data_IF_161757030583
#
_entry.id   IF_161757030583
#
_cell.length_a   1.000
_cell.length_b   1.000
_cell.length_c   1.000
_cell.angle_alpha   90.00
_cell.angle_beta   90.00
_cell.angle_gamma   90.00
#
_symmetry.space_group_name_H-M   'P 1'
#
loop_
_entity.id
_entity.type
_entity.pdbx_description
1 polymer ?
#
# COMPACT_ATOMS: atom_id res chain seq x y z
N UNK A 1 -8.25 -25.86 -2.65
CA UNK A 1 -6.99 -26.74 -3.68
C UNK A 1 -8.11 -27.84 -4.50
N UNK A 2 -8.40 -27.02 -5.81
CA UNK A 2 -8.68 -27.59 -7.03
C UNK A 2 -7.90 -28.62 -7.61
N UNK A 3 -8.21 -29.95 -6.93
CA UNK A 3 -6.95 -31.03 -7.58
C UNK A 3 -7.15 -31.29 -8.89
N UNK A 4 -7.73 -30.60 -9.60
CA UNK A 4 -7.96 -31.20 -11.07
C UNK A 4 -7.52 -30.56 -12.07
N UNK A 5 -6.75 -29.71 -12.39
CA UNK A 5 -6.00 -29.07 -12.68
C UNK A 5 -4.42 -28.66 -12.25
N UNK A 6 -3.06 -29.17 -12.89
CA UNK A 6 -2.14 -29.50 -13.14
C UNK A 6 -1.22 -28.25 -13.57
N UNK A 7 -0.72 -27.19 -13.26
CA UNK A 7 0.22 -25.81 -13.80
C UNK A 7 1.83 -26.47 -14.01
N UNK A 8 1.89 -25.98 -14.87
CA UNK A 8 3.63 -25.92 -15.35
C UNK A 8 4.03 -24.60 -15.41
N UNK A 9 4.64 -24.17 -14.51
CA UNK A 9 5.44 -22.87 -14.47
C UNK A 9 7.32 -23.05 -14.95
N UNK A 10 7.17 -22.53 -15.86
CA UNK A 10 8.53 -22.35 -15.94
C UNK A 10 9.41 -20.95 -15.86
N UNK A 11 10.21 -20.39 -15.15
CA UNK A 11 11.09 -19.41 -14.51
C UNK A 11 12.61 -19.55 -15.60
N UNK A 12 13.32 -18.72 -15.99
CA UNK A 12 14.25 -18.94 -16.53
C UNK A 12 15.14 -17.45 -16.20
N UNK A 13 16.39 -18.02 -16.14
CA UNK A 13 17.02 -16.05 -15.52
C UNK A 13 18.62 -16.40 -16.30
N UNK A 14 18.71 -15.69 -17.23
CA UNK A 14 19.67 -15.65 -18.82
C UNK A 14 20.57 -15.17 -17.32
N UNK A 15 22.00 -15.41 -17.85
CA UNK A 15 23.29 -14.68 -17.82
C UNK A 15 23.37 -12.75 -17.61
N UNK A 16 22.32 -12.15 -18.30
CA UNK A 16 22.03 -10.83 -18.60
C UNK A 16 21.05 -10.42 -17.38
N UNK A 17 20.81 -11.28 -16.99
CA UNK A 17 19.75 -10.96 -15.33
C UNK A 17 18.65 -10.80 -15.80
N UNK A 18 18.11 -11.04 -17.47
CA UNK A 18 16.73 -10.57 -17.57
C UNK A 18 15.89 -12.27 -17.40
N UNK A 19 14.68 -12.21 -16.59
CA UNK A 19 13.77 -13.36 -16.16
C UNK A 19 12.71 -13.31 -17.34
N UNK A 20 12.51 -14.66 -17.85
CA UNK A 20 11.56 -15.18 -18.93
C UNK A 20 10.51 -15.99 -17.82
N UNK A 21 9.03 -15.72 -17.92
CA UNK A 21 8.46 -17.04 -17.46
C UNK A 21 7.18 -16.98 -18.06
N UNK A 22 6.81 -18.35 -18.26
CA UNK A 22 5.88 -19.41 -18.88
C UNK A 22 5.17 -20.14 -17.97
N UNK A 23 3.85 -19.91 -17.95
CA UNK A 23 2.68 -20.76 -17.51
C UNK A 23 1.87 -21.64 -18.31
N UNK A 24 1.98 -22.75 -18.63
CA UNK A 24 1.36 -23.87 -19.42
C UNK A 24 2.23 -23.40 -20.82
N UNK A 25 3.38 -23.18 -21.18
CA UNK A 25 3.82 -23.44 -22.24
C UNK A 25 3.73 -21.65 -22.84
N UNK A 26 2.48 -20.72 -22.34
CA UNK A 26 2.85 -19.55 -22.62
C UNK A 26 3.27 -18.61 -21.89
N UNK A 27 4.08 -18.19 -22.56
CA UNK A 27 4.66 -16.59 -21.95
C UNK A 27 3.77 -15.97 -20.97
N UNK A 28 4.28 -15.50 -19.72
CA UNK A 28 3.33 -14.36 -18.94
C UNK A 28 4.87 -13.46 -18.38
N UNK A 29 4.14 -12.90 -17.29
CA UNK A 29 5.07 -11.97 -16.50
C UNK A 29 5.13 -11.96 -14.82
N UNK A 30 5.74 -11.59 -14.06
CA UNK A 30 5.72 -12.04 -12.63
C UNK A 30 4.21 -11.15 -12.17
N UNK A 31 3.60 -9.84 -12.73
CA UNK A 31 2.28 -9.97 -11.79
C UNK A 31 1.05 -10.83 -12.33
N UNK A 32 1.35 -11.26 -13.45
CA UNK A 32 0.27 -12.27 -13.64
C UNK A 32 0.30 -13.66 -12.84
N UNK A 33 2.05 -13.84 -13.04
CA UNK A 33 2.06 -15.06 -11.79
C UNK A 33 1.05 -15.04 -10.50
N UNK A 34 1.74 -13.99 -10.03
CA UNK A 34 1.48 -13.20 -8.72
C UNK A 34 0.24 -13.86 -8.34
N UNK A 35 -0.81 -13.27 -9.44
CA UNK A 35 -2.16 -13.25 -9.50
C UNK A 35 -2.68 -14.36 -9.17
N UNK A 36 -2.14 -15.27 -10.31
CA UNK A 36 -2.70 -16.71 -10.07
C UNK A 36 -2.12 -17.48 -8.90
N UNK A 37 -0.87 -17.05 -8.69
CA UNK A 37 -0.57 -18.07 -7.68
C UNK A 37 -0.34 -17.07 -6.10
N UNK A 38 -1.04 -16.45 -5.50
CA UNK A 38 -0.86 -15.63 -4.68
C UNK A 38 0.09 -16.29 -3.22
N UNK A 39 0.82 -16.25 -3.17
CA UNK A 39 2.19 -16.19 -2.16
C UNK A 39 2.25 -15.86 -1.24
N UNK A 40 2.41 -15.57 -0.09
CA UNK A 40 2.81 -15.13 1.08
C UNK A 40 3.71 -16.01 1.74
N UNK A 41 4.92 -15.60 2.01
CA UNK A 41 6.38 -15.92 2.74
C UNK A 41 5.96 -15.95 4.39
N UNK A 42 6.08 -17.01 5.26
CA UNK A 42 5.67 -16.86 6.74
C UNK A 42 7.07 -17.15 7.09
N UNK A 43 8.05 -16.17 7.49
CA UNK A 43 8.97 -16.16 8.23
C UNK A 43 9.38 -15.59 9.81
N UNK A 44 10.42 -15.58 10.41
CA UNK A 44 10.44 -14.25 12.03
C UNK A 44 10.13 -13.16 11.64
N UNK A 45 10.81 -12.48 10.91
CA UNK A 45 10.26 -10.80 10.57
C UNK A 45 8.94 -10.76 10.34
N UNK A 46 8.04 -11.84 9.72
CA UNK A 46 6.78 -11.61 9.24
C UNK A 46 5.66 -10.80 10.50
N UNK A 47 6.17 -11.34 11.79
CA UNK A 47 6.04 -10.81 13.10
C UNK A 47 6.02 -9.44 13.48
N UNK A 48 6.86 -9.27 12.76
CA UNK A 48 7.15 -7.78 12.89
C UNK A 48 7.05 -6.31 12.29
N UNK A 49 5.65 -6.61 11.70
CA UNK A 49 4.67 -5.84 10.97
C UNK A 49 4.45 -4.72 11.65
N UNK A 50 4.16 -4.42 12.67
CA UNK A 50 4.06 -3.05 13.73
C UNK A 50 5.07 -2.31 13.57
N UNK A 51 6.26 -3.35 13.98
CA UNK A 51 7.37 -2.44 14.01
C UNK A 51 8.56 -1.97 12.60
N UNK A 52 7.48 -2.51 11.98
CA UNK A 52 8.34 -2.41 10.51
C UNK A 52 8.44 -0.82 10.15
N UNK A 53 9.22 -0.05 8.75
CA UNK A 53 8.73 1.32 8.71
C UNK A 53 7.71 0.74 7.92
N UNK A 54 7.06 2.41 7.72
CA UNK A 54 5.86 2.63 7.22
C UNK A 54 6.08 2.30 5.48
N UNK A 55 7.15 2.36 5.21
CA UNK A 55 7.18 2.41 3.53
C UNK A 55 7.38 0.38 3.56
N UNK A 56 7.82 -0.12 4.09
CA UNK A 56 7.71 -1.36 4.49
C UNK A 56 5.83 -2.17 4.03
N UNK A 57 5.24 -1.49 5.37
CA UNK A 57 3.50 -1.60 5.56
C UNK A 57 3.33 -1.08 4.64
N UNK A 58 3.61 0.05 3.85
CA UNK A 58 2.95 0.48 2.67
C UNK A 58 2.71 -0.76 1.62
N UNK A 59 4.14 -1.00 0.86
CA UNK A 59 4.26 -2.25 0.39
C UNK A 59 3.51 -3.45 0.28
N UNK A 60 3.55 -3.92 1.72
CA UNK A 60 2.72 -5.17 1.94
C UNK A 60 1.53 -4.75 1.78
N UNK A 61 0.76 -3.62 1.95
CA UNK A 61 -0.79 -3.49 1.84
C UNK A 61 -1.39 -3.87 0.49
N UNK A 62 0.03 -2.99 -0.71
CA UNK A 62 0.21 -2.42 -2.47
C UNK A 62 -0.03 -4.20 -2.66
N UNK A 63 0.45 -4.87 -2.34
CA UNK A 63 1.03 -6.38 -3.00
C UNK A 63 0.09 -6.71 -2.97
N UNK A 64 -0.90 -6.77 -1.38
CA UNK A 64 -1.87 -7.82 -1.29
C UNK A 64 -3.17 -7.38 -2.05
N UNK A 65 -3.31 -5.89 -2.31
CA UNK A 65 -4.54 -5.53 -2.54
C UNK A 65 -4.47 -5.85 -4.37
N UNK A 66 -3.19 -5.44 -4.82
CA UNK A 66 -2.48 -5.82 -6.59
C UNK A 66 -3.05 -7.06 -6.59
N UNK A 67 -2.90 -8.11 -5.74
CA UNK A 67 -3.51 -9.40 -5.89
C UNK A 67 -4.91 -9.28 -5.88
N UNK A 68 -5.72 -9.12 -4.78
CA UNK A 68 -7.26 -9.11 -5.10
C UNK A 68 -7.99 -8.34 -5.89
N UNK A 69 -7.23 -6.97 -6.44
CA UNK A 69 -8.26 -6.10 -7.37
C UNK A 69 -7.52 -5.37 -8.46
N UNK A 70 -8.20 -6.03 -9.41
CA UNK A 70 -7.39 -6.19 -10.78
C UNK A 70 -7.43 -4.77 -11.34
N UNK A 71 -7.77 -3.34 -10.74
CA UNK A 71 -7.84 -2.48 -11.38
C UNK A 71 -7.00 -1.43 -10.40
N UNK A 72 -6.02 -1.63 -9.03
CA UNK A 72 -5.50 -1.05 -8.09
C UNK A 72 -4.35 -1.04 -9.25
N UNK A 73 -3.56 -1.40 -9.43
CA UNK A 73 -2.64 -1.48 -10.63
C UNK A 73 -2.00 -0.20 -11.52
N UNK A 74 -3.19 -0.03 -11.60
CA UNK A 74 -3.80 1.71 -12.69
C UNK A 74 -3.48 2.53 -11.71
N UNK A 75 -4.54 2.91 -10.84
CA UNK A 75 -4.43 3.85 -9.93
C UNK A 75 -2.98 3.77 -9.38
N UNK A 76 -2.51 2.99 -8.65
CA UNK A 76 -0.96 2.65 -8.17
C UNK A 76 0.14 3.44 -9.12
N UNK A 77 -0.17 3.18 -10.43
CA UNK A 77 0.84 3.86 -11.49
C UNK A 77 0.99 5.07 -11.71
N UNK A 78 -0.39 5.38 -11.77
CA UNK A 78 -1.30 6.55 -11.94
C UNK A 78 -0.79 7.61 -10.88
N UNK A 79 -1.35 7.16 -9.83
CA UNK A 79 -0.58 8.22 -8.20
C UNK A 79 0.75 8.26 -8.20
N UNK A 80 1.90 7.84 -8.50
CA UNK A 80 2.94 7.67 -8.50
C UNK A 80 3.73 8.39 -9.76
N UNK A 81 3.30 8.03 -10.80
CA UNK A 81 3.89 8.86 -11.52
C UNK A 81 3.17 10.51 -11.73
N UNK A 82 1.93 10.90 -11.10
CA UNK A 82 1.97 12.03 -10.96
C UNK A 82 2.56 12.62 -9.98
N UNK A 83 2.97 11.89 -8.91
CA UNK A 83 3.34 12.66 -7.72
C UNK A 83 5.47 12.69 -8.19
N UNK A 84 5.77 11.96 -8.68
CA UNK A 84 6.95 11.96 -9.36
C UNK A 84 6.66 13.23 -10.42
N UNK A 85 5.92 13.58 -11.52
CA UNK A 85 5.95 14.68 -12.32
C UNK A 85 5.94 15.80 -10.98
N UNK A 86 5.24 15.99 -10.28
CA UNK A 86 5.19 17.31 -9.57
C UNK A 86 6.39 17.22 -8.64
N UNK A 87 7.14 16.45 -8.31
CA UNK A 87 8.47 16.31 -7.50
C UNK A 87 9.23 17.11 -8.22
N UNK A 88 9.34 16.71 -9.44
CA UNK A 88 10.57 17.21 -10.66
C UNK A 88 9.94 18.78 -11.28
N UNK A 89 8.47 18.92 -10.90
CA UNK A 89 8.84 20.33 -11.20
C UNK A 89 9.14 21.23 -9.81
N UNK A 90 8.34 20.31 -8.74
CA UNK A 90 9.31 21.38 -7.21
C UNK A 90 10.55 21.42 -7.41
N UNK A 91 11.51 20.01 -8.30
CA UNK A 91 13.12 20.40 -7.80
C UNK A 91 13.35 21.61 -8.91
N UNK A 92 13.14 21.66 -9.83
CA UNK A 92 13.27 22.69 -10.88
C UNK A 92 12.13 23.67 -11.18
N UNK A 93 11.97 24.42 -9.64
CA UNK A 93 11.05 25.42 -9.69
C UNK A 93 10.68 25.90 -10.49
N UNK A 94 9.52 25.04 -10.88
CA UNK A 94 8.25 25.56 -12.51
C UNK A 94 7.23 25.21 -11.41
N UNK A 95 6.77 26.78 -10.95
CA UNK A 95 5.80 26.55 -10.01
C UNK A 95 4.77 26.93 -10.65
N UNK A 96 4.63 27.44 -11.60
CA UNK A 96 3.22 27.74 -12.58
C UNK A 96 2.71 26.67 -12.87
N UNK A 97 3.12 25.97 -13.12
CA UNK A 97 3.40 24.24 -13.95
C UNK A 97 2.50 23.17 -12.70
N UNK A 98 2.54 23.22 -11.66
CA UNK A 98 2.50 22.77 -10.54
C UNK A 98 0.67 22.82 -10.36
N UNK A 99 -0.28 23.71 -10.33
CA UNK A 99 -1.43 23.68 -9.97
C UNK A 99 -2.23 22.70 -11.06
N UNK A 100 -1.80 22.54 -12.17
CA UNK A 100 -2.66 21.30 -12.86
C UNK A 100 -2.67 19.95 -12.96
N UNK A 101 -0.65 19.60 -12.15
CA UNK A 101 -0.84 18.63 -11.56
C UNK A 101 -1.14 17.90 -9.81
N UNK A 102 -1.59 19.38 -9.31
CA UNK A 102 -2.41 19.27 -8.08
C UNK A 102 -3.50 18.51 -8.05
N UNK A 103 -3.99 18.92 -9.27
CA UNK A 103 -5.65 18.44 -9.14
C UNK A 103 -5.53 17.11 -9.75
N UNK A 104 -4.94 16.67 -10.75
CA UNK A 104 -4.29 15.54 -11.41
C UNK A 104 -3.73 14.38 -9.98
N UNK A 105 -3.06 15.03 -9.64
CA UNK A 105 -2.74 14.08 -8.14
C UNK A 105 -3.52 14.09 -7.05
N UNK A 106 -4.15 14.88 -6.89
CA UNK A 106 -5.69 15.05 -5.91
C UNK A 106 -6.65 13.79 -6.32
N UNK A 107 -6.89 13.94 -7.53
CA UNK A 107 -7.68 12.69 -8.01
C UNK A 107 -7.25 11.23 -7.85
N UNK A 108 -5.99 11.30 -8.41
CA UNK A 108 -5.32 9.35 -8.36
C UNK A 108 -4.98 9.32 -6.68
N UNK A 109 -4.88 10.34 -6.10
CA UNK A 109 -4.48 10.16 -4.65
C UNK A 109 -5.64 9.29 -3.86
N UNK A 110 -6.89 10.08 -3.92
CA UNK A 110 -8.72 9.94 -3.50
C UNK A 110 -8.52 8.39 -4.03
N UNK A 111 -8.85 7.94 -5.16
CA UNK A 111 -8.52 6.73 -5.80
C UNK A 111 -7.72 5.88 -5.37
N UNK A 112 -6.34 5.65 -4.90
CA UNK A 112 -5.29 4.58 -4.37
C UNK A 112 -5.84 4.95 -2.75
N UNK A 113 -6.13 5.50 -2.18
CA UNK A 113 -6.02 5.96 -0.60
C UNK A 113 -7.72 5.25 -0.05
N UNK A 114 -8.47 4.81 -1.29
CA UNK A 114 -9.93 4.26 -1.69
C UNK A 114 -9.71 2.60 -1.63
N UNK A 115 -8.90 2.63 -2.31
CA UNK A 115 -8.17 1.10 -2.38
C UNK A 115 -7.64 0.54 -0.90
N UNK A 116 -7.10 1.14 -0.76
CA UNK A 116 -5.81 1.13 0.33
C UNK A 116 -7.15 1.03 1.99
N UNK A 117 -8.20 1.59 2.21
CA UNK A 117 -9.17 1.98 3.06
C UNK A 117 -10.13 0.80 3.41
N UNK A 118 -10.59 0.68 2.05
CA UNK A 118 -11.47 -0.67 1.88
C UNK A 118 -10.38 -1.88 1.85
N UNK A 119 -9.40 -1.92 1.48
CA UNK A 119 -8.70 -2.94 1.65
C UNK A 119 -8.48 -3.37 3.44
N UNK A 120 -7.97 -1.89 3.93
CA UNK A 120 -7.81 -2.46 5.62
C UNK A 120 -8.29 -2.66 6.43
N UNK A 121 -10.20 -2.13 6.25
CA UNK A 121 -11.40 -2.36 6.67
C UNK A 121 -11.49 -3.61 6.80
N UNK A 122 -12.01 -4.61 5.57
CA UNK A 122 -12.00 -5.59 5.12
C UNK A 122 -10.91 -6.83 6.04
N UNK A 123 -9.78 -5.91 6.24
CA UNK A 123 -8.78 -6.72 6.91
C UNK A 123 -8.92 -7.05 8.18
N UNK A 124 -9.35 -5.75 8.91
CA UNK A 124 -9.37 -5.29 10.31
C UNK A 124 -10.61 -6.22 10.80
N UNK A 125 -11.99 -6.29 9.93
CA UNK A 125 -13.27 -6.99 10.29
C UNK A 125 -12.59 -8.43 10.39
N UNK A 126 -11.86 -9.03 9.27
CA UNK A 126 -11.51 -10.77 9.12
C UNK A 126 -10.35 -10.73 10.56
N UNK A 127 -9.57 -9.72 10.89
CA UNK A 127 -8.97 -9.85 12.27
C UNK A 127 -9.68 -9.91 13.42
N UNK A 128 -10.71 -9.20 13.34
CA UNK A 128 -11.44 -9.46 15.28
C UNK A 128 -12.25 -10.65 14.61
N UNK A 129 -12.94 -11.39 13.93
CA UNK A 129 -13.58 -12.53 13.71
C UNK A 129 -12.34 -13.90 14.05
N UNK A 130 -11.16 -13.59 13.39
CA UNK A 130 -10.37 -14.68 13.74
C UNK A 130 -10.15 -14.94 15.30
N UNK A 131 -9.89 -13.38 15.66
CA UNK A 131 -9.63 -13.46 16.94
C UNK A 131 -11.27 -13.95 18.06
N UNK A 132 -12.26 -13.71 17.30
CA UNK A 132 -13.24 -14.26 18.27
C UNK A 132 -13.16 -15.77 18.00
N UNK A 133 -12.68 -16.14 16.75
CA UNK A 133 -12.58 -17.90 16.54
C UNK A 133 -11.94 -18.72 17.58
N UNK A 134 -10.76 -17.92 17.44
CA UNK A 134 -9.53 -18.73 18.27
C UNK A 134 -9.39 -18.50 19.91
N UNK A 135 -10.87 -18.12 20.69
CA UNK A 135 -11.04 -17.80 21.94
C UNK A 135 -9.88 -18.87 22.73
N UNK A 136 -8.87 -18.45 23.60
CA UNK A 136 -8.37 -19.12 24.97
C UNK A 136 -9.48 -18.10 25.69
N UNK A 137 -9.81 -18.50 27.08
CA UNK A 137 -10.94 -17.19 27.89
C UNK A 137 -9.55 -16.48 28.55
N UNK A 138 -8.40 -16.70 28.60
CA UNK A 138 -7.47 -15.77 29.18
C UNK A 138 -7.01 -14.94 28.09
N UNK A 139 -6.81 -14.64 26.88
CA UNK A 139 -6.12 -13.98 26.09
C UNK A 139 -7.00 -12.42 25.74
N UNK A 140 -8.53 -12.67 25.93
CA UNK A 140 -9.40 -12.18 25.32
C UNK A 140 -8.99 -10.42 25.57
N UNK A 141 -8.81 -10.14 27.07
CA UNK A 141 -8.44 -8.58 28.17
C UNK A 141 -7.81 -7.76 26.57
N UNK A 142 -6.58 -8.57 26.40
CA UNK A 142 -5.01 -8.28 25.42
C UNK A 142 -5.64 -7.43 24.54
N UNK A 143 -6.66 -8.20 23.73
CA UNK A 143 -7.05 -7.65 22.59
C UNK A 143 -7.87 -6.21 22.91
N UNK A 144 -8.75 -5.95 23.99
CA UNK A 144 -9.57 -5.03 24.09
C UNK A 144 -8.55 -3.91 24.44
N UNK A 145 -7.29 -4.05 24.28
CA UNK A 145 -6.28 -2.47 24.46
C UNK A 145 -5.57 -2.05 22.94
N UNK A 146 -5.52 -3.37 21.98
CA UNK A 146 -5.16 -3.08 20.87
C UNK A 146 -6.12 -2.22 20.07
N UNK A 147 -5.44 -1.02 19.61
CA UNK A 147 -6.13 0.11 18.41
C UNK A 147 -5.53 -0.07 17.10
N UNK A 148 -5.99 -0.47 16.26
CA UNK A 148 -5.28 -0.32 14.77
C UNK A 148 -5.35 0.59 14.26
N UNK A 149 -5.06 1.92 13.63
CA UNK A 149 -5.78 2.83 12.81
C UNK A 149 -5.01 2.79 11.24
N UNK A 150 -5.73 3.15 10.66
CA UNK A 150 -5.26 3.83 9.17
C UNK A 150 -5.29 5.21 8.77
N UNK A 151 -3.83 5.45 8.58
CA UNK A 151 -3.47 7.33 8.50
C UNK A 151 -3.59 7.48 6.49
N UNK A 152 -4.77 7.67 6.21
CA UNK A 152 -3.83 8.44 4.92
C UNK A 152 -3.25 9.36 4.11
N UNK A 153 -2.25 9.72 5.44
CA UNK A 153 -1.05 10.41 5.28
C UNK A 153 -1.51 11.75 5.03
N UNK A 154 -2.63 12.22 4.93
CA UNK A 154 -2.82 14.13 5.36
C UNK A 154 -4.31 13.72 6.26
N UNK A 155 -4.57 14.89 6.31
CA UNK A 155 -5.60 14.88 7.26
C UNK A 155 -7.06 14.86 6.60
N UNK A 156 -7.72 13.79 7.56
CA UNK A 156 -9.37 13.30 6.85
C UNK A 156 -10.09 14.25 6.71
N UNK A 157 -9.77 15.49 7.15
CA UNK A 157 -11.45 16.77 7.13
C UNK A 157 -10.91 17.18 6.29
N UNK A 158 -10.18 16.82 4.95
CA UNK A 158 -9.60 18.53 4.03
C UNK A 158 -9.57 17.45 3.10
N UNK A 159 -9.83 18.12 2.03
CA UNK A 159 -9.70 17.09 0.34
C UNK A 159 -8.40 17.25 0.64
N UNK A 160 -7.67 15.95 -0.39
CA UNK A 160 -6.18 15.97 -0.39
C UNK A 160 -5.57 17.70 -1.16
N UNK A 161 -6.59 18.18 -2.49
CA UNK A 161 -6.20 19.06 -3.23
C UNK A 161 -6.38 20.36 -2.41
N UNK A 162 -7.06 20.68 -1.30
CA UNK A 162 -6.72 21.55 -0.41
C UNK A 162 -5.27 21.56 -0.11
N UNK A 163 -4.72 20.45 1.08
CA UNK A 163 -3.94 19.91 1.54
C UNK A 163 -2.36 20.40 0.77
N UNK A 164 -2.88 19.99 -0.51
CA UNK A 164 -2.06 20.23 -1.62
C UNK A 164 -1.59 21.94 -1.18
N UNK A 165 -2.54 22.58 -1.89
CA UNK A 165 -2.72 23.96 -1.68
C UNK A 165 -2.10 24.70 -0.68
N UNK A 166 -2.14 24.10 0.57
CA UNK A 166 -1.81 25.11 1.79
C UNK A 166 -0.13 24.48 2.06
N UNK A 167 -0.15 23.26 1.63
CA UNK A 167 1.36 22.72 1.63
C UNK A 167 2.48 23.09 0.95
N UNK A 168 1.87 24.11 -0.36
CA UNK A 168 2.29 24.72 -1.45
C UNK A 168 4.00 25.39 -0.69
N UNK A 169 4.39 26.36 0.17
CA UNK A 169 5.44 26.57 0.36
C UNK A 169 6.72 25.65 1.11
N UNK A 170 5.63 24.76 1.97
CA UNK A 170 6.54 23.81 2.50
C UNK A 170 6.89 22.91 1.32
N UNK A 171 6.46 22.29 0.69
CA UNK A 171 7.05 21.57 -0.73
C UNK A 171 7.57 21.93 -1.23
N UNK A 172 7.71 23.31 -1.72
CA UNK A 172 8.69 24.36 -2.33
C UNK A 172 10.01 24.23 -1.90
N UNK A 173 10.12 24.72 -0.67
CA UNK A 173 11.43 24.74 0.22
C UNK A 173 11.75 23.38 0.81
N UNK A 174 10.94 21.94 0.46
CA UNK A 174 11.61 20.99 0.69
C UNK A 174 11.67 19.77 -0.63
N UNK A 175 11.31 20.61 -1.87
CA UNK A 175 11.61 20.29 -3.06
C UNK A 175 10.90 18.87 -3.43
N UNK A 176 9.98 18.42 -2.71
CA UNK A 176 9.09 17.55 -2.40
C UNK A 176 7.16 17.35 -2.24
N UNK A 177 6.70 16.61 -1.94
CA UNK A 177 5.53 16.79 -1.70
C UNK A 177 5.58 16.18 -0.34
N UNK A 178 5.42 16.35 0.59
CA UNK A 178 5.27 16.29 2.02
C UNK A 178 3.85 15.67 2.68
N UNK A 179 3.08 15.52 1.57
CA UNK A 179 1.27 14.62 2.21
C UNK A 179 1.34 14.24 1.50
N UNK A 180 0.20 13.25 1.67
CA UNK A 180 -0.44 12.26 0.64
C UNK A 180 -0.15 10.82 0.55
N UNK A 181 -1.02 9.65 -0.04
CA UNK A 181 -0.57 8.35 -0.10
C UNK A 181 0.15 7.56 -0.10
N UNK A 182 1.90 8.51 -0.46
CA UNK A 182 3.41 8.09 -0.13
C UNK A 182 3.57 8.28 1.56
N UNK A 183 2.56 9.03 2.36
CA UNK A 183 2.50 8.67 3.59
C UNK A 183 1.68 7.92 4.64
N UNK A 184 1.19 7.65 3.42
CA UNK A 184 -0.06 7.04 4.66
C UNK A 184 0.79 5.58 5.17
N UNK A 185 0.01 5.20 6.65
CA UNK A 185 0.71 4.94 7.38
C UNK A 185 -0.57 3.50 7.66
N UNK A 186 -0.62 2.20 8.82
CA UNK A 186 -1.22 1.50 9.80
C UNK A 186 -0.19 1.53 11.00
N UNK A 187 -1.01 2.38 12.14
CA UNK A 187 -0.79 2.75 13.15
C UNK A 187 -1.43 1.62 14.03
N UNK A 188 -0.32 1.15 15.23
CA UNK A 188 -0.96 0.18 16.78
C UNK A 188 -0.59 0.94 17.51
N UNK A 189 -1.53 0.81 18.53
CA UNK A 189 -1.33 1.13 19.63
C UNK A 189 -1.91 0.45 20.69
N UNK A 190 -1.18 0.26 21.99
CA UNK A 190 -2.00 -0.30 23.03
C UNK A 190 -1.87 0.77 24.21
N UNK A 191 -3.23 0.32 25.05
CA UNK A 191 -3.37 1.51 26.14
C UNK A 191 -3.48 2.48 25.31
N UNK A 192 -3.83 3.00 23.67
CA UNK A 192 -3.89 4.57 23.53
C UNK A 192 -1.93 4.86 23.22
N UNK A 193 -1.42 4.19 23.50
CA UNK A 193 0.75 4.34 23.46
C UNK A 193 0.99 3.35 22.45
N UNK A 194 1.83 4.61 21.31
CA UNK A 194 2.54 4.36 19.78
C UNK A 194 2.94 2.49 20.37
N UNK A 195 2.87 1.56 19.86
CA UNK A 195 3.07 0.28 19.92
C UNK A 195 4.21 0.04 19.97
N UNK A 196 5.25 1.23 18.65
CA UNK A 196 6.16 1.68 18.64
C UNK A 196 7.22 2.26 19.41
N UNK A 197 6.68 2.64 20.55
CA UNK A 197 7.24 3.27 21.56
C UNK A 197 7.36 2.49 22.84
#
# INVERSE_FOLDING_TARGET
>A
FDNKKGYIVEIEKSKNKTISISLNNNKTNTNKLVKEFPCTPIHNNTFSFANASPDFRRKLVDRSIFIAEDNFSNAWFSFYRSLRQRNFLLKNHRISDIYNWNTKLADEAEKLTKYRKDFFEKTLNEFYLLINLLKPEHVFDFFNFIKIEFSQGWSPDKSYLDVLNENKDIDIKRRSTTSGPHKSDIKFFINDIDARQ
#
